data_IF_592627004381
#
_entry.id   IF_592627004381
#
_cell.length_a   1.000
_cell.length_b   1.000
_cell.length_c   1.000
_cell.angle_alpha   90.00
_cell.angle_beta   90.00
_cell.angle_gamma   90.00
#
_symmetry.space_group_name_H-M   'P 1'
#
loop_
_entity.id
_entity.type
_entity.pdbx_description
1 polymer ?
#
# COMPACT_ATOMS: atom_id res chain seq x y z
N UNK A 1 -11.32 -47.99 -9.40
CA UNK A 1 -9.98 -47.40 -7.46
C UNK A 1 -9.25 -46.43 -7.62
N UNK A 2 -9.57 -45.13 -7.78
CA UNK A 2 -8.31 -44.15 -7.47
C UNK A 2 -8.34 -43.92 -5.96
N UNK A 3 -7.14 -44.00 -5.19
CA UNK A 3 -6.98 -43.82 -4.17
C UNK A 3 -6.52 -42.55 -4.22
N UNK A 4 -7.08 -41.62 -3.65
CA UNK A 4 -6.50 -40.06 -3.54
C UNK A 4 -5.84 -40.07 -2.51
N UNK A 5 -4.46 -39.94 -3.34
CA UNK A 5 -3.04 -39.38 -2.62
C UNK A 5 -3.59 -38.16 -1.87
N UNK A 6 -3.60 -37.96 -0.53
CA UNK A 6 -3.74 -36.95 -0.01
C UNK A 6 -2.31 -36.60 1.28
N UNK A 7 -1.45 -36.02 0.44
CA UNK A 7 0.02 -35.28 0.53
C UNK A 7 0.18 -35.10 1.95
N UNK A 8 1.06 -35.52 2.61
CA UNK A 8 1.18 -35.34 4.31
C UNK A 8 1.12 -33.99 4.54
N UNK A 9 0.26 -33.21 5.59
CA UNK A 9 0.54 -31.92 5.96
C UNK A 9 1.42 -31.06 6.23
N UNK A 10 2.60 -31.80 6.12
CA UNK A 10 3.46 -31.28 6.69
C UNK A 10 4.27 -30.62 5.71
N UNK A 11 4.12 -31.30 3.95
CA UNK A 11 4.60 -30.82 2.86
C UNK A 11 3.99 -29.39 2.23
N UNK A 12 2.29 -29.67 2.49
CA UNK A 12 1.73 -28.52 2.12
C UNK A 12 1.90 -27.41 3.04
N UNK A 13 2.16 -27.36 4.06
CA UNK A 13 2.72 -25.95 4.73
C UNK A 13 4.00 -25.83 4.53
N UNK A 14 4.46 -26.36 4.33
CA UNK A 14 6.23 -26.08 3.60
C UNK A 14 6.08 -25.25 2.45
N UNK A 15 5.02 -25.64 1.30
CA UNK A 15 4.96 -24.80 0.22
C UNK A 15 4.22 -23.89 0.56
N UNK A 16 2.97 -23.82 1.17
CA UNK A 16 2.25 -22.47 1.44
C UNK A 16 3.55 -21.25 2.03
N UNK A 17 4.06 -21.68 2.93
CA UNK A 17 5.10 -21.06 3.54
C UNK A 17 5.93 -20.21 2.63
N UNK A 18 6.58 -20.54 1.57
CA UNK A 18 7.05 -20.81 0.74
C UNK A 18 6.83 -19.44 -0.65
N UNK A 19 5.68 -19.74 -1.10
CA UNK A 19 4.59 -19.37 -1.78
C UNK A 19 4.23 -17.90 -1.27
N UNK A 20 3.82 -17.79 0.56
CA UNK A 20 3.54 -16.54 0.86
C UNK A 20 5.02 -15.56 0.76
N UNK A 21 6.19 -16.13 1.28
CA UNK A 21 7.31 -15.35 1.37
C UNK A 21 7.64 -14.81 -0.09
N UNK A 22 7.55 -15.92 -1.07
CA UNK A 22 7.87 -15.33 -2.70
C UNK A 22 6.97 -13.92 -2.87
N UNK A 23 5.50 -14.20 -2.73
CA UNK A 23 4.50 -13.30 -2.86
C UNK A 23 4.69 -11.74 -2.16
N UNK A 24 5.40 -11.98 -0.37
CA UNK A 24 5.30 -10.57 0.05
C UNK A 24 6.45 -10.32 -0.78
N UNK A 25 7.74 -10.85 -1.01
CA UNK A 25 9.13 -10.22 -1.77
C UNK A 25 8.40 -9.28 -3.10
N UNK A 26 7.66 -9.89 -3.65
CA UNK A 26 7.19 -9.65 -5.04
C UNK A 26 6.16 -8.56 -4.69
N UNK A 27 5.62 -8.55 -3.89
CA UNK A 27 4.65 -6.94 -3.22
C UNK A 27 5.68 -5.50 -3.15
N UNK A 28 6.99 -6.46 -2.58
CA UNK A 28 7.89 -5.43 -1.65
C UNK A 28 8.85 -4.35 -2.94
N UNK A 29 8.51 -5.61 -3.95
CA UNK A 29 9.82 -4.63 -4.69
C UNK A 29 8.52 -3.75 -5.80
N UNK A 30 6.84 -4.17 -6.13
CA UNK A 30 6.38 -3.17 -6.88
C UNK A 30 6.06 -2.18 -6.43
N UNK A 31 6.03 -2.21 -5.04
CA UNK A 31 5.97 -1.36 -4.29
C UNK A 31 6.82 0.38 -4.30
N UNK A 32 8.33 -0.67 -4.09
CA UNK A 32 9.73 0.10 -4.72
C UNK A 32 9.57 0.49 -6.07
N UNK A 33 9.34 -0.43 -6.91
CA UNK A 33 9.31 0.35 -8.25
C UNK A 33 8.23 1.56 -8.92
N UNK A 34 7.28 1.17 -7.94
CA UNK A 34 6.00 2.50 -8.19
C UNK A 34 6.76 3.53 -7.18
N UNK A 35 7.04 3.70 -6.46
CA UNK A 35 8.11 4.78 -5.40
C UNK A 35 8.48 5.57 -6.46
N UNK A 36 9.88 4.71 -6.75
CA UNK A 36 10.63 5.18 -7.79
C UNK A 36 10.12 6.16 -9.07
N UNK A 37 8.67 5.17 -9.90
CA UNK A 37 7.98 5.92 -10.45
C UNK A 37 7.66 7.08 -10.27
N UNK A 38 6.70 7.58 -9.42
CA UNK A 38 6.58 8.54 -8.57
C UNK A 38 7.24 9.51 -8.48
N UNK A 39 8.62 9.06 -7.81
CA UNK A 39 9.81 10.34 -7.34
C UNK A 39 9.84 11.26 -9.14
N UNK A 40 10.54 10.30 -10.25
CA UNK A 40 10.59 10.33 -11.49
C UNK A 40 9.84 11.77 -11.96
N UNK A 41 8.13 11.50 -11.76
CA UNK A 41 6.80 12.13 -12.27
C UNK A 41 6.86 13.07 -11.66
N UNK A 42 7.47 13.14 -10.18
CA UNK A 42 7.36 14.56 -10.23
C UNK A 42 8.41 15.47 -10.05
N UNK A 43 9.50 15.28 -10.33
CA UNK A 43 10.62 15.74 -10.57
C UNK A 43 10.51 16.16 -12.43
N UNK A 44 9.94 14.89 -12.85
CA UNK A 44 9.83 16.16 -14.51
C UNK A 44 8.71 16.79 -14.32
N UNK A 45 7.77 16.38 -13.76
CA UNK A 45 6.93 17.97 -13.21
C UNK A 45 6.94 18.89 -13.55
N UNK A 46 7.91 19.04 -12.16
CA UNK A 46 8.52 20.34 -11.76
C UNK A 46 9.52 20.65 -12.59
N UNK A 47 10.65 20.01 -13.22
CA UNK A 47 11.36 20.78 -14.13
C UNK A 47 10.50 20.88 -15.28
N UNK A 48 9.76 20.74 -16.32
CA UNK A 48 9.68 20.72 -17.23
C UNK A 48 7.84 21.08 -17.30
N UNK A 49 7.20 21.49 -15.95
CA UNK A 49 6.15 22.02 -15.65
C UNK A 49 4.87 21.33 -16.58
N UNK A 50 4.55 19.90 -17.32
CA UNK A 50 4.44 19.67 -18.16
C UNK A 50 3.90 18.15 -17.75
N UNK A 51 2.92 17.14 -17.99
CA UNK A 51 2.61 16.07 -17.71
C UNK A 51 3.30 15.13 -18.60
N UNK A 52 4.64 13.99 -18.50
CA UNK A 52 4.80 13.09 -19.55
C UNK A 52 4.12 12.39 -20.03
N UNK A 53 3.61 12.25 -21.32
CA UNK A 53 2.69 11.64 -22.40
C UNK A 53 2.62 9.30 -21.56
N UNK A 54 3.70 9.41 -21.25
CA UNK A 54 4.04 8.29 -20.61
C UNK A 54 2.94 7.92 -19.25
N UNK A 55 3.43 8.96 -18.30
CA UNK A 55 2.87 8.66 -16.78
C UNK A 55 1.44 8.08 -16.77
N UNK A 56 0.40 8.81 -17.96
CA UNK A 56 -0.24 8.18 -17.83
C UNK A 56 -0.79 6.46 -18.12
N UNK A 57 -0.30 6.03 -19.02
CA UNK A 57 0.30 5.00 -19.49
C UNK A 57 0.57 3.98 -18.04
N UNK A 58 1.30 4.47 -17.39
CA UNK A 58 2.15 3.75 -16.38
C UNK A 58 1.40 3.88 -15.23
N UNK A 59 0.61 4.77 -14.88
CA UNK A 59 -0.45 4.77 -13.63
C UNK A 59 -1.43 4.16 -13.98
N UNK A 60 -1.97 3.50 -14.93
CA UNK A 60 -3.18 2.57 -15.34
C UNK A 60 -2.59 1.52 -15.22
N UNK A 61 -1.03 1.22 -15.82
CA UNK A 61 -0.30 -0.05 -15.49
C UNK A 61 -0.43 -0.52 -14.20
N UNK A 62 0.57 0.66 -13.43
CA UNK A 62 0.79 0.08 -11.90
C UNK A 62 -0.95 0.06 -10.92
N UNK A 63 -1.88 0.76 -11.31
CA UNK A 63 -3.23 0.26 -11.08
C UNK A 63 -3.77 -0.83 -10.99
N UNK A 64 -3.37 -1.28 -12.42
CA UNK A 64 -4.19 -2.77 -12.17
C UNK A 64 -3.49 -3.52 -11.50
N UNK A 65 -1.65 -3.73 -11.38
CA UNK A 65 -0.89 -4.57 -10.81
C UNK A 65 -1.42 -4.51 -9.53
N UNK A 66 -1.64 -3.34 -8.67
CA UNK A 66 -2.01 -2.78 -6.82
C UNK A 66 -3.59 -3.88 -7.13
N UNK A 67 -4.62 -3.34 -7.88
CA UNK A 67 -5.85 -4.19 -8.03
C UNK A 67 -5.82 -5.57 -7.99
N UNK A 68 -4.74 -6.19 -8.88
CA UNK A 68 -4.76 -7.52 -9.07
C UNK A 68 -4.22 -8.01 -7.43
N UNK A 69 -2.97 -7.54 -6.99
CA UNK A 69 -2.61 -7.58 -5.76
C UNK A 69 -3.77 -7.60 -4.56
N UNK A 70 -5.01 -6.58 -4.43
CA UNK A 70 -5.60 -6.43 -3.66
C UNK A 70 -6.29 -7.63 -3.39
N UNK A 71 -6.81 -8.03 -4.83
CA UNK A 71 -7.52 -9.04 -4.95
C UNK A 71 -7.19 -9.99 -4.62
N UNK A 72 -5.96 -10.59 -4.75
CA UNK A 72 -5.39 -12.09 -3.90
C UNK A 72 -5.29 -11.89 -2.66
N UNK A 73 -4.90 -10.72 -2.07
CA UNK A 73 -5.02 -10.60 -0.54
C UNK A 73 -6.09 -10.84 0.32
N UNK A 74 -7.52 -10.52 -1.01
CA UNK A 74 -9.52 -10.56 -0.32
C UNK A 74 -9.49 -11.58 -0.72
N UNK A 75 -8.79 -12.36 -1.39
CA UNK A 75 -9.28 -14.21 -2.14
C UNK A 75 -8.70 -14.99 -0.75
N UNK A 76 -7.71 -14.88 -0.64
CA UNK A 76 -6.43 -15.43 1.10
C UNK A 76 -6.58 -14.99 2.66
N UNK A 77 -7.69 -14.04 2.23
CA UNK A 77 -8.30 -13.47 3.93
C UNK A 77 -9.51 -14.16 4.31
N UNK A 78 -10.24 -14.93 3.43
CA UNK A 78 -11.17 -16.12 3.43
C UNK A 78 -12.51 -15.28 4.35
N UNK A 79 -12.46 -14.08 4.64
CA UNK A 79 -13.42 -13.72 5.11
C UNK A 79 -13.31 -12.55 6.39
N UNK A 80 -11.70 -13.37 6.88
CA UNK A 80 -11.10 -12.02 8.23
C UNK A 80 -10.77 -10.96 7.40
N UNK A 81 -11.14 -10.42 6.31
CA UNK A 81 -10.34 -9.36 5.86
C UNK A 81 -11.50 -7.67 6.42
N UNK A 82 -12.46 -8.00 6.47
CA UNK A 82 -13.04 -7.09 7.32
C UNK A 82 -13.37 -7.52 8.92
N UNK A 83 -12.72 -8.93 9.62
CA UNK A 83 -13.27 -9.22 10.39
C UNK A 83 -11.78 -9.69 11.51
N UNK A 84 -10.63 -9.02 11.44
CA UNK A 84 -9.26 -9.31 11.83
C UNK A 84 -8.95 -8.07 12.74
N UNK A 85 -7.72 -8.00 13.40
CA UNK A 85 -6.98 -6.65 13.81
C UNK A 85 -6.84 -5.82 13.09
N UNK A 86 -6.26 -6.06 12.13
CA UNK A 86 -5.73 -5.31 10.52
C UNK A 86 -7.12 -4.58 9.98
N UNK A 87 -8.65 -4.46 10.17
CA UNK A 87 -9.50 -4.37 9.05
C UNK A 87 -9.48 -2.74 8.97
N UNK A 88 -9.42 -1.63 9.50
CA UNK A 88 -8.83 -0.79 9.18
C UNK A 88 -7.93 -0.50 8.17
N UNK A 89 -7.08 -0.94 8.03
CA UNK A 89 -6.09 -1.35 6.99
C UNK A 89 -6.26 -1.52 5.79
N UNK A 90 -7.16 -2.33 5.96
CA UNK A 90 -7.80 -3.40 4.97
C UNK A 90 -8.84 -1.98 3.95
N UNK A 91 -9.71 -1.63 4.69
CA UNK A 91 -10.74 -0.72 4.55
C UNK A 91 -9.99 0.20 3.83
N UNK A 92 -8.86 0.85 3.90
CA UNK A 92 -8.74 1.77 3.79
C UNK A 92 -7.87 1.14 2.47
N UNK A 93 -7.32 0.54 2.37
CA UNK A 93 -6.60 -0.10 1.02
C UNK A 93 -7.76 -0.06 -0.25
N UNK A 94 -9.13 -0.98 -0.13
CA UNK A 94 -10.67 -0.84 -1.05
C UNK A 94 -10.76 0.77 -1.20
N UNK A 95 -10.98 1.16 -0.32
CA UNK A 95 -11.55 2.71 -0.43
C UNK A 95 -9.83 3.81 -1.72
N UNK A 96 -8.75 3.24 -1.60
CA UNK A 96 -8.12 3.71 -2.06
C UNK A 96 -7.55 3.04 -3.56
N UNK A 97 -8.08 2.01 -3.65
CA UNK A 97 -8.09 1.29 -4.98
C UNK A 97 -9.70 2.05 -5.68
N UNK A 98 -10.32 1.62 -5.08
CA UNK A 98 -11.74 2.51 -5.88
C UNK A 98 -11.85 3.45 -6.02
N UNK A 99 -11.14 4.83 -5.26
CA UNK A 99 -10.79 5.99 -5.82
C UNK A 99 -10.10 6.39 -6.95
N UNK A 100 -9.22 5.75 -7.08
CA UNK A 100 -7.90 5.34 -8.18
C UNK A 100 -8.73 5.42 -9.30
N UNK A 101 -9.79 4.09 -9.05
CA UNK A 101 -10.23 3.56 -10.47
C UNK A 101 -11.19 4.36 -10.74
N UNK A 102 -11.98 4.90 -9.85
CA UNK A 102 -13.03 6.09 -10.64
C UNK A 102 -12.25 7.29 -10.66
N UNK A 103 -10.97 7.91 -10.04
CA UNK A 103 -10.40 8.96 -10.84
C UNK A 103 -9.82 8.68 -12.31
N UNK A 104 -9.51 7.05 -12.72
CA UNK A 104 -9.38 6.54 -13.92
C UNK A 104 -10.16 7.21 -14.96
N UNK A 105 -11.33 6.49 -14.79
CA UNK A 105 -12.62 6.63 -15.42
C UNK A 105 -13.15 7.85 -15.06
N UNK A 106 -13.44 8.45 -14.60
CA UNK A 106 -13.17 10.32 -14.68
C UNK A 106 -12.37 11.13 -15.82
N UNK A 107 -11.22 10.63 -15.59
CA UNK A 107 -10.02 11.43 -17.12
C UNK A 107 -10.45 10.57 -18.31
N UNK A 108 -10.83 9.58 -18.38
CA UNK A 108 -11.18 9.18 -19.51
C UNK A 108 -12.76 9.84 -19.84
N UNK A 109 -13.44 10.48 -19.10
CA UNK A 109 -14.96 10.69 -19.78
C UNK A 109 -14.50 12.11 -19.66
N UNK A 110 -14.10 13.01 -20.58
CA UNK A 110 -14.18 14.64 -20.58
C UNK A 110 -15.97 14.85 -20.74
N UNK A 111 -16.84 14.00 -20.15
CA UNK A 111 -18.06 14.60 -19.83
C UNK A 111 -18.69 14.97 -18.29
N UNK A 112 -17.48 15.05 -17.61
CA UNK A 112 -17.96 15.60 -16.07
C UNK A 112 -16.75 16.79 -16.34
N UNK A 113 -16.80 17.93 -16.58
CA UNK A 113 -15.94 19.26 -16.73
C UNK A 113 -16.52 19.78 -14.98
N UNK A 114 -17.22 19.16 -14.15
CA UNK A 114 -17.52 19.67 -12.69
C UNK A 114 -16.30 19.89 -11.77
N UNK A 115 -15.78 19.62 -11.60
CA UNK A 115 -14.94 19.54 -10.17
C UNK A 115 -13.24 19.59 -10.74
N UNK A 116 -12.56 20.22 -10.31
CA UNK A 116 -11.16 20.77 -10.54
C UNK A 116 -10.78 20.37 -9.06
N UNK A 117 -11.94 20.21 -7.88
CA UNK A 117 -11.39 19.93 -6.87
C UNK A 117 -11.14 18.28 -6.61
N UNK A 118 -12.16 17.36 -7.25
CA UNK A 118 -12.02 16.24 -7.30
C UNK A 118 -10.19 15.98 -8.10
N UNK A 119 -10.02 16.61 -9.31
CA UNK A 119 -8.50 16.23 -9.35
C UNK A 119 -7.50 16.87 -8.89
N UNK A 120 -7.66 18.05 -8.01
CA UNK A 120 -6.88 18.11 -6.39
C UNK A 120 -6.81 16.92 -5.48
N UNK A 121 -7.83 16.54 -5.33
CA UNK A 121 -7.65 15.48 -4.03
C UNK A 121 -7.02 14.30 -4.60
N UNK A 122 -7.38 14.11 -5.90
CA UNK A 122 -7.10 12.53 -6.68
C UNK A 122 -5.13 12.38 -6.64
N UNK A 123 -4.81 14.12 -6.75
CA UNK A 123 -3.37 14.23 -6.87
C UNK A 123 -2.43 14.05 -5.70
N UNK A 124 -3.39 14.14 -4.34
CA UNK A 124 -2.98 14.25 -3.43
C UNK A 124 -3.00 12.77 -2.32
N UNK A 125 -4.05 12.04 -3.57
CA UNK A 125 -4.32 10.72 -2.94
C UNK A 125 -3.03 9.92 -3.64
N UNK A 126 -2.45 10.20 -4.62
CA UNK A 126 -0.64 9.31 -5.09
C UNK A 126 -0.24 9.51 -3.81
N UNK A 127 0.06 10.47 -3.10
CA UNK A 127 1.08 10.19 -2.11
C UNK A 127 0.68 9.52 -1.11
N UNK A 128 -0.44 9.69 -0.87
CA UNK A 128 -1.39 8.55 0.38
C UNK A 128 -0.97 7.35 0.35
N UNK A 129 -0.90 7.15 -1.56
CA UNK A 129 -0.64 5.65 -1.87
C UNK A 129 0.77 5.07 -1.41
N UNK A 130 1.96 5.82 -1.29
CA UNK A 130 3.55 5.23 -1.00
C UNK A 130 3.16 5.19 0.35
N UNK A 131 2.58 6.20 1.17
CA UNK A 131 2.79 6.05 2.33
C UNK A 131 2.04 4.98 3.10
N UNK A 132 1.13 4.40 2.49
CA UNK A 132 -0.14 3.14 2.63
C UNK A 132 0.75 1.99 2.09
N UNK A 133 1.44 2.31 0.91
CA UNK A 133 1.99 0.92 0.38
C UNK A 133 3.25 0.37 0.93
N UNK A 134 3.77 1.41 1.49
CA UNK A 134 4.64 1.55 2.21
C UNK A 134 4.75 0.89 3.65
N UNK A 135 3.60 1.16 4.35
CA UNK A 135 3.35 0.62 5.54
C UNK A 135 2.73 -0.52 5.37
N UNK A 136 1.82 -1.10 5.01
CA UNK A 136 1.48 -2.67 3.91
C UNK A 136 2.83 -3.36 4.33
N UNK A 137 4.03 -3.07 3.50
CA UNK A 137 5.18 -4.04 2.92
C UNK A 137 6.26 -3.65 4.77
N UNK A 138 5.99 -2.58 5.24
CA UNK A 138 6.50 -2.45 6.79
C UNK A 138 5.81 -2.93 7.65
N UNK A 139 4.60 -3.41 7.66
CA UNK A 139 3.81 -3.89 8.57
C UNK A 139 3.56 -5.29 8.54
N UNK A 140 4.03 -5.78 7.09
CA UNK A 140 3.70 -7.27 6.98
C UNK A 140 4.92 -7.98 7.18
N UNK A 141 6.24 -7.17 6.51
CA UNK A 141 7.30 -7.95 6.55
C UNK A 141 7.70 -7.90 8.44
N UNK A 142 8.25 -8.75 8.68
CA UNK A 142 8.72 -9.05 9.90
C UNK A 142 9.96 -8.67 10.67
N UNK A 143 10.83 -8.25 9.04
CA UNK A 143 11.88 -7.50 9.58
C UNK A 143 11.59 -5.78 10.22
N UNK A 144 10.93 -5.36 9.77
CA UNK A 144 11.02 -3.93 10.52
C UNK A 144 10.32 -3.75 11.95
N UNK A 145 9.61 -4.64 12.00
CA UNK A 145 8.97 -4.71 13.92
C UNK A 145 9.94 -4.11 14.73
N UNK A 146 11.48 -4.43 14.30
CA UNK A 146 12.49 -3.72 14.70
C UNK A 146 12.89 -2.39 15.15
N UNK A 147 12.20 -1.95 13.48
CA UNK A 147 12.59 -0.33 13.71
C UNK A 147 11.18 0.12 14.02
N UNK A 148 10.18 -0.29 13.97
CA UNK A 148 8.92 -0.22 14.60
C UNK A 148 9.19 0.11 16.15
N UNK A 149 9.75 -1.11 17.09
CA UNK A 149 10.18 -0.90 18.58
C UNK A 149 11.03 0.42 18.97
N UNK A 150 12.36 0.74 18.17
CA UNK A 150 12.59 1.71 18.04
C UNK A 150 12.25 2.97 17.68
N UNK A 151 11.30 3.28 16.92
CA UNK A 151 10.35 4.49 16.70
C UNK A 151 9.48 4.51 17.90
N UNK A 152 9.18 2.88 18.48
CA UNK A 152 8.03 3.39 19.60
C UNK A 152 8.85 3.81 20.99
N UNK A 153 9.92 3.20 20.81
CA UNK A 153 11.00 3.85 22.16
C UNK A 153 11.67 5.34 21.88
N UNK A 154 11.79 5.97 20.77
CA UNK A 154 12.04 7.27 20.28
C UNK A 154 10.79 8.00 21.07
N UNK A 155 9.81 7.71 20.69
CA UNK A 155 8.49 8.42 20.65
C UNK A 155 7.87 8.55 22.15
N UNK A 156 8.32 7.22 23.13
CA UNK A 156 7.60 7.23 24.67
C UNK A 156 9.34 8.48 25.13
N UNK A 157 10.43 8.41 24.02
CA UNK A 157 11.60 9.12 25.68
C UNK A 157 11.10 10.91 25.05
N UNK A 158 10.80 10.69 23.62
CA UNK A 158 9.69 12.72 23.52
C UNK A 158 8.71 12.53 24.10
N UNK A 159 7.61 11.73 24.87
CA UNK A 159 6.75 11.99 25.91
C UNK A 159 7.28 12.63 27.06
N UNK A 160 8.27 11.83 27.37
CA UNK A 160 8.84 11.77 28.71
C UNK A 160 9.72 13.15 28.82
N UNK A 161 10.08 12.88 27.70
CA UNK A 161 11.18 14.52 28.13
C UNK A 161 10.32 15.83 27.95
N UNK A 162 9.11 15.78 27.09
CA UNK A 162 8.40 17.30 27.05
C UNK A 162 7.63 16.93 28.78
N UNK A 163 7.35 15.51 29.45
CA UNK A 163 6.67 15.47 30.68
C UNK A 163 7.73 16.16 32.22
N UNK A 164 9.08 15.77 31.54
CA UNK A 164 9.82 16.83 32.80
C UNK A 164 10.41 17.94 32.56
N UNK A 165 10.15 18.41 30.97
CA UNK A 165 10.05 19.90 30.98
C UNK A 165 9.11 20.92 32.08
N UNK A 166 7.60 19.99 31.38
CA UNK A 166 6.93 20.50 32.34
C UNK A 166 6.61 20.28 34.16
N UNK A 167 7.28 19.39 34.50
CA UNK A 167 7.62 18.95 35.55
C UNK A 167 8.44 20.05 35.95
N UNK A 168 9.88 20.23 35.91
CA UNK A 168 10.46 21.47 36.38
C UNK A 168 10.49 22.90 35.89
N UNK A 169 9.52 23.23 35.11
CA UNK A 169 8.86 24.74 34.69
C UNK A 169 7.70 25.03 35.50
N UNK A 170 7.63 24.42 37.51
CA UNK A 170 6.43 24.33 38.08
C UNK A 170 7.06 24.49 39.39
#
# INVERSE_FOLDING_TARGET
MHTVYSPPAMTLKKVLRILTEAYEYVVDVLVLAYAIYLGVEIDYKTYYRQEPSWAHTADVCFCILFVCDLLIRMALARGRFVTGTGRWWNLLDTVTVILFVANLLVLDNELLETSSTAFRICRMFRVFRILWAARVSLAHSSQLRQFRILLESLSESMSLARCWERFVLR
#
